data_IF_817566390156
#
_entry.id   IF_817566390156
#
_cell.length_a   1.000
_cell.length_b   1.000
_cell.length_c   1.000
_cell.angle_alpha   90.00
_cell.angle_beta   90.00
_cell.angle_gamma   90.00
#
_symmetry.space_group_name_H-M   'P 1'
#
loop_
_entity.id
_entity.type
_entity.pdbx_description
1 polymer ?
#
# COMPACT_ATOMS: atom_id res chain seq x y z
N UNK A 1 14.91 28.41 -13.41
CA UNK A 1 13.53 27.59 -12.98
C UNK A 1 13.91 26.13 -13.67
N UNK A 2 14.60 25.09 -13.04
CA UNK A 2 14.48 23.44 -13.31
C UNK A 2 12.78 22.71 -13.54
N UNK A 3 12.83 21.87 -14.73
CA UNK A 3 11.65 21.36 -14.86
C UNK A 3 11.86 20.10 -13.53
N UNK A 4 11.28 19.53 -12.78
CA UNK A 4 11.08 19.19 -11.83
C UNK A 4 11.39 17.54 -12.67
N UNK A 5 12.12 17.17 -12.88
CA UNK A 5 12.23 15.69 -13.07
C UNK A 5 11.79 14.88 -12.30
N UNK A 6 11.01 14.89 -11.87
CA UNK A 6 10.34 14.04 -10.48
C UNK A 6 10.02 12.51 -11.70
N UNK A 7 10.41 11.38 -10.98
CA UNK A 7 9.87 10.34 -11.44
C UNK A 7 8.31 10.08 -11.65
N UNK A 8 7.49 10.25 -12.55
CA UNK A 8 6.13 9.60 -12.75
C UNK A 8 6.15 8.13 -13.17
N UNK A 9 5.84 7.47 -12.13
CA UNK A 9 5.56 6.02 -11.84
C UNK A 9 4.32 5.80 -12.59
N UNK A 10 4.49 5.41 -13.77
CA UNK A 10 2.95 4.58 -14.25
C UNK A 10 2.58 3.18 -13.70
N UNK A 11 0.85 3.25 -13.40
CA UNK A 11 0.81 2.04 -12.20
C UNK A 11 -0.39 1.36 -13.85
N UNK A 12 0.37 -0.03 -13.67
CA UNK A 12 -0.63 -0.77 -14.42
C UNK A 12 -0.38 -2.47 -13.45
N UNK A 13 -1.52 -3.21 -14.14
CA UNK A 13 -1.60 -4.71 -13.38
C UNK A 13 -2.52 -4.41 -12.23
N UNK A 14 -2.70 -4.03 -11.83
CA UNK A 14 -3.28 -3.47 -10.92
C UNK A 14 -4.38 -4.55 -9.86
N UNK A 15 -4.06 -5.13 -8.95
CA UNK A 15 -4.97 -6.41 -8.60
C UNK A 15 -5.24 -5.64 -7.07
N UNK A 16 -6.58 -6.09 -6.71
CA UNK A 16 -7.62 -5.88 -5.55
C UNK A 16 -7.81 -6.87 -5.00
N UNK A 17 -7.10 -7.51 -3.70
CA UNK A 17 -7.70 -8.52 -3.00
C UNK A 17 -8.37 -8.12 -1.49
N UNK A 18 -9.12 -8.35 -1.54
CA UNK A 18 -10.07 -8.70 -0.50
C UNK A 18 -9.47 -9.35 0.84
N UNK A 19 -9.78 -8.66 1.56
CA UNK A 19 -9.76 -9.23 3.22
C UNK A 19 -10.68 -10.48 3.39
N UNK A 20 -9.77 -11.66 2.84
CA UNK A 20 -10.95 -13.53 3.08
C UNK A 20 -10.01 -14.14 3.60
N UNK A 21 -10.17 -15.22 3.87
CA UNK A 21 -9.86 -16.51 4.31
C UNK A 21 -8.05 -17.05 3.86
N UNK A 22 -8.25 -17.20 2.40
CA UNK A 22 -6.96 -17.05 1.40
C UNK A 22 -6.12 -15.90 1.75
N UNK A 23 -6.17 -14.87 1.75
CA UNK A 23 -5.47 -13.49 1.59
C UNK A 23 -3.72 -13.77 1.50
N UNK A 24 -3.66 -14.61 2.34
CA UNK A 24 -2.26 -14.41 2.51
C UNK A 24 -1.55 -15.32 1.37
N UNK A 25 -2.01 -16.62 0.70
CA UNK A 25 -1.62 -17.21 -0.27
C UNK A 25 -2.34 -16.71 -1.48
N UNK A 26 -3.46 -16.38 -2.17
CA UNK A 26 -3.79 -14.99 -2.84
C UNK A 26 -3.05 -14.37 -3.28
N UNK A 27 -2.61 -13.35 -2.60
CA UNK A 27 -1.64 -12.48 -2.49
C UNK A 27 -0.43 -12.99 -2.69
N UNK A 28 0.33 -14.03 -2.31
CA UNK A 28 1.52 -14.47 -2.58
C UNK A 28 1.54 -14.98 -4.24
N UNK A 29 0.20 -16.07 -4.15
CA UNK A 29 0.14 -16.24 -6.14
C UNK A 29 0.43 -15.68 -6.99
N UNK A 30 -0.78 -13.86 -6.79
CA UNK A 30 -0.45 -12.96 -7.25
C UNK A 30 0.77 -11.92 -7.95
N UNK A 31 1.27 -12.04 -6.45
CA UNK A 31 2.55 -11.60 -6.42
C UNK A 31 3.75 -12.21 -7.28
N UNK A 32 4.10 -13.71 -7.01
CA UNK A 32 4.77 -14.26 -8.11
C UNK A 32 4.51 -14.10 -9.72
N UNK A 33 2.99 -14.21 -9.86
CA UNK A 33 2.80 -14.39 -11.34
C UNK A 33 2.95 -12.85 -11.95
N UNK A 34 2.87 -11.42 -11.03
CA UNK A 34 3.16 -10.21 -11.48
C UNK A 34 5.01 -10.26 -11.41
N UNK A 35 5.21 -10.58 -10.21
CA UNK A 35 6.86 -10.28 -10.10
C UNK A 35 7.74 -11.10 -11.63
N UNK A 36 6.99 -12.47 -12.14
CA UNK A 36 7.83 -12.97 -13.18
C UNK A 36 7.03 -12.17 -14.36
N UNK A 37 6.03 -11.35 -14.84
CA UNK A 37 5.32 -11.10 -15.75
C UNK A 37 6.52 -9.44 -16.44
N UNK A 38 6.65 -8.54 -14.89
CA UNK A 38 7.57 -7.48 -14.81
C UNK A 38 8.81 -8.19 -15.43
N UNK A 39 9.63 -9.27 -15.46
CA UNK A 39 10.60 -9.49 -15.48
C UNK A 39 11.53 -9.84 -14.07
N UNK A 40 10.98 -9.85 -12.38
CA UNK A 40 12.03 -10.07 -11.47
C UNK A 40 12.64 -11.31 -11.63
N UNK A 41 14.16 -11.63 -11.48
CA UNK A 41 14.21 -12.56 -11.04
C UNK A 41 13.95 -13.80 -9.91
N UNK A 42 14.25 -14.91 -9.95
CA UNK A 42 13.35 -16.05 -9.14
C UNK A 42 13.70 -15.77 -7.59
N UNK A 43 15.23 -15.19 -7.24
CA UNK A 43 15.01 -14.64 -5.72
C UNK A 43 14.39 -13.66 -5.69
N UNK A 44 14.64 -12.20 -6.41
CA UNK A 44 13.22 -11.28 -6.24
C UNK A 44 12.08 -11.44 -6.08
N UNK A 45 10.99 -12.37 -6.86
CA UNK A 45 10.07 -12.90 -6.68
C UNK A 45 9.95 -13.37 -5.71
N UNK A 46 10.87 -14.43 -4.84
CA UNK A 46 10.78 -14.99 -3.51
C UNK A 46 10.43 -14.12 -2.63
N UNK A 47 11.36 -13.27 -2.42
CA UNK A 47 11.14 -12.17 -1.55
C UNK A 47 10.01 -11.50 -1.52
N UNK A 48 9.49 -10.79 -3.10
CA UNK A 48 8.52 -10.23 -2.77
C UNK A 48 7.21 -11.32 -2.41
N UNK A 49 7.14 -12.37 -2.61
CA UNK A 49 6.12 -13.12 -2.02
C UNK A 49 6.19 -13.58 -0.48
N UNK A 50 7.26 -13.53 -0.18
CA UNK A 50 7.77 -13.39 1.39
C UNK A 50 6.90 -12.12 1.91
N UNK A 51 7.41 -11.16 1.53
CA UNK A 51 7.18 -9.75 2.42
C UNK A 51 5.30 -8.90 2.23
N UNK A 52 4.40 -9.97 0.69
CA UNK A 52 3.14 -9.99 0.66
C UNK A 52 2.77 -10.68 1.61
N UNK A 53 3.15 -12.05 2.06
CA UNK A 53 2.43 -13.11 2.59
C UNK A 53 2.41 -12.65 4.38
N UNK A 54 3.82 -11.79 5.25
CA UNK A 54 3.64 -10.73 5.67
C UNK A 54 2.81 -9.62 5.87
N UNK A 55 2.46 -9.01 5.23
CA UNK A 55 1.89 -7.96 4.95
C UNK A 55 0.26 -8.03 4.90
N UNK A 56 0.14 -9.31 4.31
CA UNK A 56 -1.44 -10.48 3.89
C UNK A 56 -1.77 -10.13 5.29
N UNK A 57 -0.78 -11.33 5.89
CA UNK A 57 -0.92 -12.12 7.50
C UNK A 57 -1.16 -10.88 8.50
N UNK A 58 -0.80 -9.72 8.26
CA UNK A 58 -0.30 -8.90 9.43
C UNK A 58 -2.50 -7.97 9.45
N UNK A 59 -2.46 -7.80 7.99
CA UNK A 59 -3.70 -7.41 7.28
C UNK A 59 -4.86 -8.24 8.25
N UNK A 60 -5.03 -9.62 8.09
CA UNK A 60 -5.76 -10.51 8.42
C UNK A 60 -6.03 -10.73 9.73
N UNK A 61 -4.79 -10.13 10.53
CA UNK A 61 -4.61 -10.49 12.24
C UNK A 61 -4.83 -9.27 12.62
N UNK A 62 -5.18 -8.32 12.17
CA UNK A 62 -5.40 -6.92 13.12
C UNK A 62 -6.24 -5.89 12.41
N UNK A 63 -6.47 -6.31 11.17
CA UNK A 63 -8.21 -5.16 10.30
C UNK A 63 -9.26 -5.91 10.96
N UNK A 64 -9.80 -4.82 11.25
CA UNK A 64 -11.27 -5.22 11.20
C UNK A 64 -11.89 -4.86 9.97
N UNK A 65 -11.93 -4.23 8.71
CA UNK A 65 -11.92 -4.42 7.29
C UNK A 65 -10.39 -3.65 6.70
N UNK A 66 -10.24 -5.11 6.07
CA UNK A 66 -8.68 -4.59 5.28
C UNK A 66 -8.69 -4.65 3.49
N UNK A 67 -8.07 -3.55 3.02
CA UNK A 67 -8.08 -4.18 1.38
C UNK A 67 -6.46 -4.25 1.18
N UNK A 68 -6.27 -5.41 -0.16
CA UNK A 68 -4.63 -5.52 -0.12
C UNK A 68 -4.92 -4.88 -1.98
N UNK A 69 -3.83 -4.19 -2.24
CA UNK A 69 -3.59 -3.99 -3.56
C UNK A 69 -1.95 -4.32 -3.92
N UNK A 70 -2.50 -4.68 -5.21
CA UNK A 70 -0.51 -5.10 -5.79
C UNK A 70 -1.22 -4.47 -7.23
N UNK A 71 -0.04 -3.89 -7.25
CA UNK A 71 0.45 -3.43 -8.69
C UNK A 71 1.83 -3.43 -9.79
N UNK A 72 2.28 -3.16 -10.67
CA UNK A 72 3.25 -3.24 -11.20
C UNK A 72 3.00 -1.54 -11.51
N UNK A 73 4.64 -0.65 -11.42
CA UNK A 73 5.09 0.39 -11.38
C UNK A 73 6.27 0.43 -12.28
N UNK A 74 5.96 1.82 -13.19
CA UNK A 74 7.05 1.63 -14.16
C UNK A 74 7.70 2.82 -14.47
N UNK A 75 8.84 3.00 -14.54
CA UNK A 75 9.84 3.99 -15.35
C UNK A 75 9.73 3.81 -16.76
N UNK A 76 10.33 4.86 -17.79
CA UNK A 76 10.50 4.46 -19.18
C UNK A 76 11.48 3.00 -19.58
N UNK A 77 12.79 2.75 -18.08
CA UNK A 77 13.58 2.00 -18.35
C UNK A 77 13.57 0.74 -17.06
N UNK A 78 13.00 0.84 -16.22
CA UNK A 78 12.56 -0.22 -15.09
C UNK A 78 10.91 -0.78 -14.53
N UNK A 79 11.25 -1.16 -13.87
CA UNK A 79 9.98 -2.00 -13.18
C UNK A 79 10.04 -2.56 -11.98
N UNK A 80 8.82 -2.07 -11.50
CA UNK A 80 8.73 -2.78 -9.57
C UNK A 80 7.42 -3.26 -9.89
N UNK A 81 7.19 -3.93 -8.77
CA UNK A 81 6.58 -4.24 -7.86
C UNK A 81 5.89 -3.14 -6.42
N UNK A 82 4.55 -3.29 -6.39
CA UNK A 82 4.01 -2.62 -4.98
C UNK A 82 3.22 -3.07 -4.70
N UNK A 83 2.92 -3.48 -3.47
CA UNK A 83 1.63 -3.03 -2.32
C UNK A 83 1.54 -2.28 -1.86
N UNK A 84 0.05 -1.81 -1.37
CA UNK A 84 -0.57 -1.25 -0.31
C UNK A 84 -1.55 -2.28 0.35
N UNK A 85 -0.82 -1.93 1.78
CA UNK A 85 -2.22 -2.23 2.77
C UNK A 85 -3.05 -1.44 3.30
N UNK A 86 -4.38 -1.38 3.25
CA UNK A 86 -5.27 -0.07 4.13
C UNK A 86 -6.44 -1.02 5.30
N UNK A 87 -5.95 -0.45 6.51
CA UNK A 87 -7.33 -1.38 7.13
C UNK A 87 -8.33 0.26 7.80
N UNK A 88 -9.08 -0.32 8.89
CA UNK A 88 -9.57 0.67 9.58
C UNK A 88 -9.56 -0.26 10.97
N UNK A 89 -8.47 -1.04 11.60
CA UNK A 89 -7.65 -2.01 12.57
C UNK A 89 -8.10 -0.58 13.91
N UNK A 90 -7.46 -1.46 14.72
CA UNK A 90 -7.23 -0.20 15.85
C UNK A 90 -5.75 0.51 15.73
N UNK A 91 -5.48 0.51 14.60
CA UNK A 91 -3.95 1.23 14.07
C UNK A 91 -2.80 1.13 15.47
N UNK A 92 -2.12 2.18 15.16
CA UNK A 92 -0.27 1.61 15.94
C UNK A 92 -0.11 2.45 16.72
N UNK A 93 -0.45 3.28 17.96
CA UNK A 93 0.36 4.44 18.80
C UNK A 93 1.56 4.92 18.76
N UNK A 94 2.69 3.56 19.03
CA UNK A 94 4.20 4.50 18.26
C UNK A 94 4.43 2.98 17.26
N UNK A 95 4.63 3.69 16.14
CA UNK A 95 5.12 2.82 14.82
C UNK A 95 6.51 2.42 14.71
N UNK A 96 7.70 3.56 15.70
CA UNK A 96 8.79 3.50 15.52
C UNK A 96 8.96 2.08 16.28
N UNK A 97 8.35 1.67 17.66
CA UNK A 97 7.98 0.72 18.64
C UNK A 97 7.65 -0.60 18.11
N UNK A 98 6.69 -0.55 17.34
CA UNK A 98 6.55 -1.27 16.24
C UNK A 98 7.44 -2.10 15.10
N UNK A 99 8.20 -1.27 14.74
CA UNK A 99 9.26 -1.63 13.45
C UNK A 99 10.24 -1.82 14.54
N UNK A 100 10.70 -1.94 15.49
CA UNK A 100 12.09 -2.04 16.26
C UNK A 100 11.56 -3.61 17.14
N UNK A 101 10.86 -3.81 17.50
CA UNK A 101 10.51 -5.70 17.92
C UNK A 101 10.49 -6.52 17.31
N UNK A 102 11.01 -6.11 15.67
CA UNK A 102 11.72 -7.04 15.04
C UNK A 102 12.50 -8.16 15.44
N UNK A 103 13.11 -7.68 16.63
CA UNK A 103 13.94 -8.53 17.19
C UNK A 103 13.27 -10.10 18.43
N UNK A 104 12.42 -9.25 19.18
CA UNK A 104 12.06 -10.63 19.97
C UNK A 104 10.77 -10.97 20.06
N UNK A 105 10.53 -12.17 20.87
CA UNK A 105 9.54 -13.07 20.91
C UNK A 105 8.60 -13.57 21.02
N UNK A 106 7.56 -12.36 21.39
CA UNK A 106 6.58 -12.39 22.10
C UNK A 106 5.48 -11.06 21.15
N UNK A 107 4.88 -12.16 19.95
CA UNK A 107 3.62 -11.73 19.15
C UNK A 107 4.03 -10.87 17.39
N UNK A 108 3.56 -11.96 16.87
CA UNK A 108 3.94 -11.82 15.25
C UNK A 108 3.94 -11.06 14.49
N UNK A 109 3.76 -9.74 15.13
CA UNK A 109 3.77 -8.34 14.01
C UNK A 109 5.35 -7.59 13.87
N UNK A 110 6.15 -7.65 14.71
CA UNK A 110 7.27 -7.06 14.32
C UNK A 110 8.28 -7.99 13.67
N UNK A 111 7.69 -9.12 13.76
CA UNK A 111 8.85 -10.42 12.39
C UNK A 111 8.57 -10.23 11.44
N UNK A 112 7.22 -10.08 10.80
CA UNK A 112 6.83 -9.45 9.99
C UNK A 112 6.98 -8.01 9.04
N UNK A 113 6.65 -6.72 10.26
CA UNK A 113 7.05 -5.96 9.54
C UNK A 113 8.53 -5.39 9.05
N UNK A 114 9.29 -6.18 10.34
CA UNK A 114 10.41 -5.88 9.92
C UNK A 114 11.57 -6.77 9.21
N UNK A 115 10.37 -8.28 8.05
CA UNK A 115 11.13 -8.76 7.56
C UNK A 115 10.45 -8.02 5.78
N UNK A 116 9.22 -6.97 5.81
CA UNK A 116 9.36 -6.29 4.90
C UNK A 116 10.13 -5.28 4.64
N UNK A 117 10.51 -4.55 5.67
CA UNK A 117 11.37 -3.27 5.44
C UNK A 117 12.58 -3.76 5.25
N UNK A 118 13.01 -5.26 5.51
CA UNK A 118 14.67 -5.33 5.11
C UNK A 118 14.56 -5.96 3.65
N UNK A 119 13.50 -5.96 3.12
CA UNK A 119 13.49 -6.96 1.44
C UNK A 119 12.84 -5.90 1.11
N UNK A 120 11.87 -4.42 1.10
CA UNK A 120 11.75 -3.61 0.54
C UNK A 120 12.71 -2.56 -0.50
N UNK A 121 12.66 -2.08 -1.27
CA UNK A 121 13.50 -1.13 -1.52
C UNK A 121 12.94 0.36 -1.31
N UNK A 122 11.70 0.73 -1.13
CA UNK A 122 11.32 1.49 -0.29
C UNK A 122 10.01 1.21 0.17
N UNK A 123 9.59 1.44 1.59
CA UNK A 123 8.52 1.22 2.84
C UNK A 123 8.27 2.78 3.26
N UNK A 124 6.54 2.57 3.59
CA UNK A 124 6.12 3.75 3.87
C UNK A 124 5.12 2.65 4.87
N UNK A 125 5.04 3.53 6.20
CA UNK A 125 3.56 2.88 7.02
C UNK A 125 3.00 4.14 8.20
N UNK A 126 1.92 4.31 7.78
CA UNK A 126 0.99 5.41 8.28
C UNK A 126 0.19 4.72 8.84
N UNK A 127 0.28 5.05 10.29
CA UNK A 127 -1.08 4.26 11.19
C UNK A 127 -1.56 5.41 12.58
N UNK A 128 -3.03 5.17 12.67
CA UNK A 128 -3.60 5.97 13.34
C UNK A 128 -3.98 5.28 14.55
N UNK A 129 -4.17 5.81 16.07
CA UNK A 129 -5.06 5.15 16.61
C UNK A 129 -6.65 5.24 16.93
N UNK A 130 -7.22 4.23 16.65
CA UNK A 130 -8.46 3.93 16.41
C UNK A 130 -8.92 4.19 14.65
N UNK A 131 -8.18 4.33 13.78
CA UNK A 131 -8.57 4.97 12.51
C UNK A 131 -7.75 3.30 11.58
N UNK A 132 -7.25 2.53 11.79
CA UNK A 132 -5.79 1.83 10.98
C UNK A 132 -5.38 2.13 10.74
N UNK A 133 -4.72 1.54 9.47
CA UNK A 133 -2.94 1.42 9.00
C UNK A 133 -3.03 1.27 7.52
N UNK A 134 -1.87 2.07 7.00
CA UNK A 134 -1.66 1.78 5.47
C UNK A 134 -0.62 1.77 5.29
N UNK A 135 -0.16 0.36 4.96
CA UNK A 135 1.37 -0.05 4.54
C UNK A 135 1.54 0.16 3.14
N UNK A 136 2.90 0.65 2.56
CA UNK A 136 3.43 0.61 1.24
C UNK A 136 4.94 -0.26 1.31
N UNK A 137 5.18 -1.05 0.38
CA UNK A 137 6.09 -1.56 -0.01
C UNK A 137 6.88 -1.55 -1.69
N UNK A 138 7.90 -0.92 -2.30
CA UNK A 138 8.32 -1.65 -3.49
C UNK A 138 9.15 -2.05 -3.65
N UNK A 139 9.88 -3.22 -4.50
CA UNK A 139 10.39 -3.69 -5.06
C UNK A 139 11.04 -3.67 -6.43
N UNK A 140 11.94 -3.42 -6.69
CA UNK A 140 12.42 -3.43 -7.96
C UNK A 140 13.52 -4.69 -8.31
N UNK A 141 13.99 -4.88 -9.65
CA UNK A 141 15.11 -5.30 -10.07
C UNK A 141 16.78 -5.19 -9.13
N UNK A 142 17.51 -5.61 -8.65
CA UNK A 142 18.27 -5.53 -7.65
C UNK A 142 18.98 -4.17 -8.21
N UNK A 143 19.28 -4.59 -9.55
CA UNK A 143 20.16 -2.96 -10.51
C UNK A 143 19.46 -2.03 -10.29
N UNK A 144 18.18 -2.17 -10.43
CA UNK A 144 17.17 -0.91 -10.74
C UNK A 144 17.01 0.23 -9.66
N UNK A 145 17.36 -0.97 -8.39
CA UNK A 145 17.02 -0.24 -6.81
C UNK A 145 17.36 1.13 -6.48
N UNK A 146 19.17 0.71 -7.23
CA UNK A 146 19.70 1.82 -6.83
C UNK A 146 19.75 3.30 -7.55
N UNK A 147 19.13 2.76 -8.80
CA UNK A 147 18.53 3.70 -9.95
C UNK A 147 17.18 4.47 -9.69
N UNK A 148 16.88 4.01 -8.61
CA UNK A 148 15.36 3.82 -8.49
C UNK A 148 15.77 4.83 -6.81
N UNK A 149 16.62 4.84 -6.23
CA UNK A 149 16.85 5.70 -5.11
C UNK A 149 17.30 7.08 -5.25
N UNK A 150 18.30 6.83 -6.26
CA UNK A 150 19.12 8.21 -6.61
C UNK A 150 18.02 9.26 -7.45
N UNK A 151 16.94 8.65 -8.66
CA UNK A 151 15.42 9.50 -8.53
C UNK A 151 14.27 9.85 -7.98
N UNK A 152 14.74 9.41 -5.99
CA UNK A 152 14.14 9.57 -5.12
C UNK A 152 12.68 8.98 -5.06
N UNK A 153 11.82 9.60 -4.26
CA UNK A 153 10.46 9.46 -3.89
C UNK A 153 9.57 10.13 -5.03
N UNK A 154 8.36 9.84 -5.48
CA UNK A 154 7.55 10.30 -6.14
C UNK A 154 6.41 11.49 -4.74
N UNK A 155 6.71 12.31 -5.51
CA UNK A 155 5.62 13.78 -4.22
C UNK A 155 4.02 13.39 -4.46
N UNK A 156 3.30 12.72 -5.50
CA UNK A 156 2.40 12.41 -5.40
C UNK A 156 2.28 11.19 -5.74
N UNK A 157 1.18 10.26 -5.59
CA UNK A 157 0.63 9.03 -6.56
C UNK A 157 -1.10 8.92 -5.95
N UNK A 158 -1.80 8.03 -6.69
CA UNK A 158 -2.59 7.94 -6.34
C UNK A 158 -3.02 6.19 -6.39
N UNK A 159 -4.30 6.23 -6.02
CA UNK A 159 -4.70 4.52 -6.20
C UNK A 159 -5.92 5.08 -6.68
N UNK A 160 -6.49 4.21 -7.60
CA UNK A 160 -8.05 4.11 -8.03
C UNK A 160 -8.47 2.68 -8.07
N UNK A 161 -9.68 2.48 -7.74
CA UNK A 161 -10.23 1.15 -6.91
C UNK A 161 -11.41 1.06 -8.19
N UNK A 162 -11.68 -0.14 -8.75
CA UNK A 162 -13.16 -0.54 -9.27
C UNK A 162 -14.20 -0.78 -7.74
N UNK A 163 -15.46 -0.03 -8.39
CA UNK A 163 -16.53 -0.22 -7.30
C UNK A 163 -16.86 -1.98 -7.78
N UNK A 164 -17.60 -2.19 -6.23
CA UNK A 164 -17.80 -3.64 -6.55
C UNK A 164 -18.90 -4.44 -7.93
N UNK A 165 -18.37 -4.90 -8.17
CA UNK A 165 -18.85 -5.95 -9.59
C UNK A 165 -18.48 -5.39 -10.48
N UNK A 166 -17.26 -4.41 -10.75
CA UNK A 166 -17.03 -3.90 -12.04
C UNK A 166 -15.41 -4.27 -12.25
N UNK A 167 -14.97 -4.47 -13.40
CA UNK A 167 -13.58 -4.77 -13.80
C UNK A 167 -12.61 -3.35 -13.77
N UNK A 168 -13.07 -2.20 -14.28
CA UNK A 168 -12.33 -0.96 -14.91
C UNK A 168 -13.23 0.28 -13.82
N UNK A 169 -11.97 0.80 -13.11
CA UNK A 169 -12.32 1.65 -12.58
C UNK A 169 -12.62 3.08 -13.21
N UNK A 170 -14.24 3.93 -13.41
CA UNK A 170 -14.55 5.36 -14.29
C UNK A 170 -13.35 6.43 -13.40
N UNK A 171 -12.70 6.53 -12.24
CA UNK A 171 -12.16 7.32 -11.44
C UNK A 171 -10.80 7.59 -12.10
N UNK A 172 -10.30 8.97 -12.02
CA UNK A 172 -8.79 9.28 -12.31
C UNK A 172 -8.77 10.58 -11.85
N UNK A 173 -7.11 10.97 -11.54
CA UNK A 173 -7.01 11.88 -10.49
C UNK A 173 -5.52 12.60 -11.35
N UNK A 174 -5.37 13.53 -10.93
CA UNK A 174 -4.55 14.72 -11.38
C UNK A 174 -3.54 15.45 -10.46
N UNK A 175 -2.46 15.91 -9.99
CA UNK A 175 -1.82 16.40 -9.37
C UNK A 175 -0.83 17.65 -9.98
N UNK A 176 -1.29 18.55 -9.62
CA UNK A 176 -0.92 20.11 -9.99
C UNK A 176 0.39 20.53 -8.84
N UNK A 177 1.54 20.96 -8.93
CA UNK A 177 2.20 21.97 -8.33
C UNK A 177 1.74 23.12 -8.39
N UNK A 178 1.30 23.73 -6.87
CA UNK A 178 1.07 25.23 -6.79
C UNK A 178 2.72 25.74 -6.83
N UNK A 179 3.12 26.64 -7.24
CA UNK A 179 4.37 27.46 -6.86
C UNK A 179 4.12 28.54 -5.45
N UNK A 180 5.40 28.36 -4.88
CA UNK A 180 4.85 29.33 -3.26
C UNK A 180 4.14 28.92 -2.74
N UNK A 181 3.20 27.56 -2.55
CA UNK A 181 2.70 26.71 -1.45
C UNK A 181 3.85 26.22 -0.86
N UNK A 182 4.13 26.72 0.52
CA UNK A 182 5.28 25.74 1.42
C UNK A 182 4.01 24.85 1.63
N UNK A 183 4.74 23.56 1.93
CA UNK A 183 3.85 22.93 2.60
C UNK A 183 3.47 22.94 4.02
N UNK A 184 1.82 23.47 4.01
CA UNK A 184 1.65 23.81 5.06
C UNK A 184 1.67 22.81 6.09
N UNK A 185 2.56 23.65 7.10
CA UNK A 185 2.31 22.64 8.35
C UNK A 185 1.55 22.01 8.54
N UNK A 186 1.04 20.86 8.49
CA UNK A 186 -0.24 19.71 8.17
C UNK A 186 -1.59 20.90 9.07
N UNK A 187 -2.20 21.68 7.77
CA UNK A 187 -3.26 22.63 8.33
C UNK A 187 -4.12 21.69 8.98
N UNK A 188 -4.43 21.66 10.28
CA UNK A 188 -5.48 21.51 11.48
C UNK A 188 -6.55 21.01 10.69
N UNK A 189 -6.40 19.25 9.90
CA UNK A 189 -7.23 18.97 9.18
C UNK A 189 -8.74 20.04 9.74
N UNK A 190 -9.58 20.61 8.89
CA UNK A 190 -10.76 20.81 8.40
C UNK A 190 -11.65 19.96 9.25
N UNK A 191 -12.19 20.58 10.32
CA UNK A 191 -13.29 19.61 11.35
C UNK A 191 -14.33 19.09 11.02
N UNK A 192 -13.76 17.49 11.28
CA UNK A 192 -14.27 16.33 10.65
C UNK A 192 -16.05 16.74 10.89
N UNK A 193 -16.50 16.18 9.80
CA UNK A 193 -17.80 16.15 9.96
C UNK A 193 -18.52 15.18 11.09
N UNK A 194 -19.47 15.27 11.96
CA UNK A 194 -20.12 14.99 12.92
C UNK A 194 -20.01 13.41 12.65
N UNK A 195 -19.92 12.54 13.79
CA UNK A 195 -20.29 10.85 13.81
C UNK A 195 -21.20 10.70 12.78
N UNK A 196 -22.42 11.41 12.42
CA UNK A 196 -23.73 10.93 11.87
C UNK A 196 -23.85 11.00 10.46
N UNK A 197 -22.76 12.18 9.90
CA UNK A 197 -22.33 12.49 8.47
C UNK A 197 -20.97 11.56 7.68
N UNK A 198 -20.55 11.13 8.23
CA UNK A 198 -19.96 10.36 7.42
C UNK A 198 -20.66 8.83 6.75
N UNK A 199 -20.37 9.20 5.51
CA UNK A 199 -20.17 7.89 4.17
C UNK A 199 -19.43 7.05 5.06
N UNK A 200 -20.34 5.95 5.75
CA UNK A 200 -19.92 4.58 5.81
C UNK A 200 -19.53 3.91 4.71
N UNK A 201 -18.63 2.91 5.37
CA UNK A 201 -17.82 2.20 3.92
C UNK A 201 -18.55 1.37 2.83
N UNK A 202 -19.86 0.59 3.62
CA UNK A 202 -20.91 0.45 3.04
C UNK A 202 -21.30 1.72 2.06
N UNK A 203 -21.24 2.70 2.45
CA UNK A 203 -21.87 3.33 1.12
C UNK A 203 -20.80 4.11 0.04
N UNK A 204 -19.56 4.38 0.53
CA UNK A 204 -18.20 3.99 -0.48
C UNK A 204 -18.52 3.11 -0.95
N UNK A 205 -18.31 1.85 -0.69
CA UNK A 205 -18.15 0.63 -1.39
C UNK A 205 -19.30 -0.80 -1.94
N UNK A 206 -20.30 0.56 -2.08
CA UNK A 206 -21.41 0.29 -2.74
C UNK A 206 -22.02 -1.65 -1.21
N UNK A 207 -21.34 -1.61 -0.31
CA UNK A 207 -21.59 -3.06 0.35
C UNK A 207 -22.77 -2.87 1.08
N UNK A 208 -23.83 -4.21 0.75
CA UNK A 208 -24.91 -4.31 1.39
C UNK A 208 -24.37 -5.49 2.28
N UNK A 209 -24.52 -5.40 3.39
CA UNK A 209 -24.65 -6.52 4.81
C UNK A 209 -25.56 -7.82 4.18
N UNK A 210 -25.31 -8.83 3.73
CA UNK A 210 -26.26 -10.05 3.42
C UNK A 210 -27.59 -10.10 4.97
N UNK A 211 -28.97 -9.52 4.49
CA UNK A 211 -29.48 -9.47 5.75
C UNK A 211 -30.06 -8.58 6.54
N UNK A 212 -29.54 -7.51 5.73
CA UNK A 212 -30.27 -5.98 6.16
C UNK A 212 -31.05 -5.71 5.30
N UNK A 213 -32.80 -5.80 5.73
CA UNK A 213 -33.87 -5.53 5.26
C UNK A 213 -34.40 -4.07 5.15
#
# INVERSE_FOLDING_TARGET
MGALTLPVLDAEDVVWLRDQEALPAAARVAALALGRRIGLDEQRCAEVALAVSEAATNLRRHAVEGSFLLRAVRTPSDAGLEFVTLDEGPGMADIAHALSDGTSTAGTLGIGLGTIVRLADSFDLHSLPGRGTVLTARFWQREAAGRMAALGRPVVEGLTRTITGEEVCGDAWAARRVPGAHPAEPASAPPRPARDERLGWAQLTGYRQPGAT
#
